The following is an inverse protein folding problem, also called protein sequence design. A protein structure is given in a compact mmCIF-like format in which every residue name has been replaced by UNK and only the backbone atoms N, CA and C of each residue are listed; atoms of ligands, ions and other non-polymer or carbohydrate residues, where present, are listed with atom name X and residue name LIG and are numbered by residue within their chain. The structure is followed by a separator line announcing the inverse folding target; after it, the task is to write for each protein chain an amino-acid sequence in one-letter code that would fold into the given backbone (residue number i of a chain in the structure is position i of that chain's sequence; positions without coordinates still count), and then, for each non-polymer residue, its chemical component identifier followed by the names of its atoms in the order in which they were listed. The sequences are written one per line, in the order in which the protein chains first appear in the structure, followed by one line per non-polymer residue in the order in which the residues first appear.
data_IF_131850985900
#
_entry.id   IF_131850985900
#
_cell.length_a   1.000
_cell.length_b   1.000
_cell.length_c   1.000
_cell.angle_alpha   90.00
_cell.angle_beta   90.00
_cell.angle_gamma   90.00
#
_symmetry.space_group_name_H-M   'P 1'
#
loop_
_entity.id
_entity.type
_entity.pdbx_description
1 polymer ?
#
# COMPACT_ATOMS: atom_id res chain seq x y z
N UNK A 1 -18.70 -2.71 63.55
CA UNK A 1 -19.18 -1.91 63.62
C UNK A 1 -19.36 -1.31 62.40
N UNK A 2 -20.63 -1.54 61.91
CA UNK A 2 -22.09 -1.27 61.81
C UNK A 2 -22.31 -1.12 60.45
N UNK A 3 -22.91 -2.11 59.71
CA UNK A 3 -24.66 -2.02 59.60
C UNK A 3 -25.35 -0.80 58.69
N UNK A 4 -26.07 -1.34 58.13
CA UNK A 4 -27.32 -1.92 57.59
C UNK A 4 -27.67 -1.29 56.66
N UNK A 5 -27.94 -1.78 55.38
CA UNK A 5 -29.02 -2.98 55.44
C UNK A 5 -30.43 -1.88 54.70
N UNK A 6 -30.44 -2.18 53.40
CA UNK A 6 -31.93 -2.93 53.04
C UNK A 6 -33.47 -1.60 53.20
N UNK A 7 -34.32 -2.20 51.38
CA UNK A 7 -35.08 -2.71 51.46
C UNK A 7 -36.37 -2.21 50.72
N UNK A 8 -36.28 -3.04 49.48
CA UNK A 8 -37.78 -3.54 48.75
C UNK A 8 -39.07 -2.71 48.54
N UNK A 9 -38.97 -3.11 47.07
CA UNK A 9 -40.18 -3.29 46.48
C UNK A 9 -41.75 -3.57 47.27
N UNK A 10 -42.95 -3.82 46.78
CA UNK A 10 -43.42 -3.79 45.65
C UNK A 10 -44.90 -3.61 45.51
N UNK A 11 -45.45 -3.80 44.17
CA UNK A 11 -46.65 -4.51 43.95
C UNK A 11 -47.97 -3.78 42.96
N UNK A 12 -48.40 -4.32 42.00
CA UNK A 12 -50.04 -4.33 41.94
C UNK A 12 -50.77 -3.41 41.04
N UNK A 13 -51.50 -3.08 40.17
CA UNK A 13 -52.24 -4.35 39.68
C UNK A 13 -53.16 -4.02 39.49
N UNK A 14 -54.19 -3.90 38.63
CA UNK A 14 -55.20 -4.40 38.10
C UNK A 14 -56.71 -4.10 37.15
N UNK A 15 -56.41 -4.81 36.55
CA UNK A 15 -57.97 -5.31 35.66
C UNK A 15 -59.05 -4.60 35.40
N UNK A 16 -59.44 -3.76 34.78
CA UNK A 16 -61.00 -3.95 34.58
C UNK A 16 -61.54 -3.84 32.87
N UNK A 17 -62.25 -5.20 32.91
CA UNK A 17 -62.87 -5.81 30.95
C UNK A 17 -64.16 -4.23 30.67
N UNK A 18 -64.49 -4.28 29.58
CA UNK A 18 -65.21 -4.61 29.07
C UNK A 18 -66.77 -3.08 29.13
N UNK A 19 -67.37 -2.99 27.95
CA UNK A 19 -68.41 -3.56 27.62
C UNK A 19 -69.19 -2.97 26.16
N UNK A 20 -69.24 -3.18 25.49
CA UNK A 20 -70.40 -3.47 23.95
C UNK A 20 -71.39 -2.25 24.20
N UNK A 21 -71.83 -1.15 22.91
CA UNK A 21 -73.00 -1.74 22.83
C UNK A 21 -72.91 -0.84 21.29
N UNK A 22 -73.20 -1.21 20.41
CA UNK A 22 -73.78 -0.95 19.32
C UNK A 22 -74.54 0.45 18.50
N UNK A 23 -74.65 1.34 17.83
CA UNK A 23 -75.73 2.34 17.48
C UNK A 23 -75.46 1.93 15.73
N UNK A 24 -75.61 1.68 14.94
CA UNK A 24 -76.32 2.10 13.54
C UNK A 24 -77.17 3.47 13.34
N UNK A 25 -76.33 4.05 12.35
CA UNK A 25 -77.31 5.37 11.63
C UNK A 25 -76.47 5.20 10.44
N UNK A 26 -77.13 5.28 9.32
CA UNK A 26 -76.71 5.62 8.09
C UNK A 26 -76.52 7.28 7.99
N UNK A 27 -75.13 7.67 7.08
CA UNK A 27 -75.15 8.93 6.71
C UNK A 27 -74.24 8.89 5.35
N UNK A 28 -74.85 9.28 4.15
CA UNK A 28 -74.33 9.34 2.69
C UNK A 28 -73.08 9.81 2.84
N UNK A 29 -72.02 8.98 2.36
CA UNK A 29 -70.79 9.29 1.82
C UNK A 29 -71.24 10.47 0.13
N UNK A 30 -70.62 11.86 0.96
CA UNK A 30 -70.53 12.87 -0.43
C UNK A 30 -68.90 12.12 -0.44
N UNK A 31 -68.19 11.56 -1.98
CA UNK A 31 -66.67 11.31 -2.23
C UNK A 31 -66.56 12.67 -2.47
N UNK A 32 -65.43 13.47 -1.99
CA UNK A 32 -64.58 14.65 -2.57
C UNK A 32 -63.61 13.88 -2.78
N UNK A 33 -63.59 14.04 -4.17
CA UNK A 33 -61.96 13.95 -4.71
C UNK A 33 -60.90 14.86 -4.58
N UNK A 34 -60.32 14.66 -3.74
CA UNK A 34 -59.23 15.52 -3.75
C UNK A 34 -58.09 14.77 -4.59
N UNK A 35 -57.58 16.18 -5.70
CA UNK A 35 -56.53 15.60 -6.57
C UNK A 35 -55.41 15.49 -6.03
N UNK A 36 -54.79 14.11 -6.15
CA UNK A 36 -53.23 13.84 -5.62
C UNK A 36 -52.70 14.70 -6.34
N UNK A 37 -51.82 15.36 -6.34
CA UNK A 37 -50.71 15.94 -6.68
C UNK A 37 -49.87 14.99 -7.14
N UNK A 38 -49.00 14.83 -8.17
CA UNK A 38 -48.01 14.18 -8.54
C UNK A 38 -47.26 14.15 -7.33
N UNK A 39 -46.97 12.94 -6.83
CA UNK A 39 -45.87 12.81 -6.13
C UNK A 39 -44.13 12.74 -7.10
N UNK A 40 -43.74 13.89 -6.84
CA UNK A 40 -42.13 13.74 -7.88
C UNK A 40 -41.31 12.90 -6.94
N UNK A 41 -41.17 11.43 -7.53
CA UNK A 41 -40.06 10.78 -7.32
C UNK A 41 -38.71 12.07 -7.56
N UNK A 42 -38.42 11.97 -5.93
CA UNK A 42 -37.28 12.95 -5.89
C UNK A 42 -35.74 11.60 -6.56
N UNK A 43 -35.65 11.62 -7.45
CA UNK A 43 -34.36 10.84 -7.81
C UNK A 43 -33.61 10.77 -7.00
N UNK A 44 -33.31 9.58 -6.17
CA UNK A 44 -32.20 9.42 -5.93
C UNK A 44 -30.83 9.70 -6.20
N UNK A 45 -30.29 10.43 -5.59
CA UNK A 45 -28.93 10.97 -6.16
C UNK A 45 -28.14 9.95 -6.65
N UNK A 46 -28.05 9.44 -7.33
CA UNK A 46 -26.95 8.76 -8.10
C UNK A 46 -25.76 8.90 -7.33
N UNK A 47 -24.97 7.73 -6.99
CA UNK A 47 -23.90 7.62 -6.19
C UNK A 47 -22.57 8.63 -6.99
N UNK A 48 -22.04 9.49 -6.42
CA UNK A 48 -20.80 10.41 -7.42
C UNK A 48 -19.82 8.98 -7.22
N UNK A 49 -19.89 8.66 -8.82
CA UNK A 49 -18.76 8.00 -9.13
C UNK A 49 -17.04 9.28 -8.48
N UNK A 50 -16.65 8.68 -7.20
CA UNK A 50 -15.42 8.87 -6.72
C UNK A 50 -14.38 8.87 -8.12
N UNK A 51 -13.92 10.40 -8.41
CA UNK A 51 -12.78 10.22 -9.13
C UNK A 51 -11.41 9.59 -8.42
N UNK A 52 -11.18 8.88 -9.43
CA UNK A 52 -10.05 8.10 -9.18
C UNK A 52 -8.70 9.35 -8.76
N UNK A 53 -8.22 8.74 -8.14
CA UNK A 53 -7.07 10.07 -7.23
C UNK A 53 -5.84 9.37 -8.31
N UNK A 54 -5.44 10.94 -8.91
CA UNK A 54 -4.76 10.62 -9.77
C UNK A 54 -2.94 10.90 -9.39
N UNK A 55 -2.08 10.92 -9.80
CA UNK A 55 -0.52 11.33 -9.19
C UNK A 55 0.15 11.09 -10.43
N UNK A 56 1.40 12.22 -9.95
CA UNK A 56 2.41 12.49 -11.00
C UNK A 56 3.73 11.08 -10.79
N UNK A 57 3.97 10.75 -11.23
CA UNK A 57 5.21 9.57 -11.47
C UNK A 57 5.92 10.16 -12.65
N UNK A 58 7.49 10.46 -12.04
CA UNK A 58 8.66 10.36 -13.06
C UNK A 58 9.47 9.59 -13.25
N UNK A 59 10.24 9.49 -14.16
CA UNK A 59 10.90 8.10 -14.92
C UNK A 59 12.16 8.66 -15.48
N UNK A 60 13.69 7.50 -14.93
CA UNK A 60 14.37 7.82 -16.05
C UNK A 60 14.52 6.34 -16.32
N UNK A 61 15.38 6.43 -17.49
CA UNK A 61 15.50 4.86 -17.84
C UNK A 61 17.00 4.95 -18.86
N UNK A 62 17.38 3.76 -18.77
CA UNK A 62 18.90 3.37 -19.81
C UNK A 62 18.22 2.74 -20.72
N UNK A 63 18.14 3.71 -21.84
CA UNK A 63 17.87 2.92 -23.36
C UNK A 63 18.86 2.15 -23.77
N UNK A 64 18.73 1.50 -25.14
CA UNK A 64 19.68 0.55 -25.56
C UNK A 64 20.89 1.32 -26.22
N UNK A 65 20.64 2.23 -26.52
CA UNK A 65 21.61 3.15 -26.89
C UNK A 65 22.51 4.23 -26.00
N UNK A 66 22.05 3.38 -24.71
CA UNK A 66 23.08 4.04 -23.64
C UNK A 66 22.89 5.42 -23.35
N UNK A 67 21.79 6.31 -23.81
CA UNK A 67 20.84 7.54 -23.30
C UNK A 67 19.96 6.92 -22.45
N UNK A 68 20.31 8.30 -21.85
CA UNK A 68 19.19 8.45 -20.29
C UNK A 68 17.34 8.80 -20.88
N UNK A 69 16.45 8.38 -21.13
CA UNK A 69 15.21 8.82 -20.97
C UNK A 69 14.47 9.11 -20.03
N UNK A 70 14.04 10.97 -19.49
CA UNK A 70 13.61 11.05 -18.98
C UNK A 70 11.48 11.35 -19.17
N UNK A 71 11.35 11.28 -18.29
CA UNK A 71 9.46 11.25 -18.34
C UNK A 71 8.79 11.05 -17.50
N UNK A 72 7.82 11.86 -17.44
CA UNK A 72 6.93 12.40 -16.40
C UNK A 72 5.16 12.10 -16.88
N UNK A 73 4.85 11.47 -16.09
CA UNK A 73 3.54 10.74 -16.46
C UNK A 73 2.14 11.19 -15.85
N UNK A 74 1.12 11.61 -15.58
CA UNK A 74 -0.05 11.35 -14.47
C UNK A 74 -0.73 9.98 -14.90
N UNK A 75 -0.52 9.23 -13.83
CA UNK A 75 -1.53 8.07 -13.79
C UNK A 75 -2.63 7.86 -12.79
N UNK A 76 -3.25 6.48 -12.25
CA UNK A 76 -4.13 6.70 -11.26
C UNK A 76 -2.85 6.09 -9.73
N UNK A 77 -3.43 6.63 -8.78
CA UNK A 77 -2.99 6.46 -7.25
C UNK A 77 -3.54 4.65 -7.10
N UNK A 78 -2.84 4.08 -7.74
CA UNK A 78 -3.65 2.71 -7.38
C UNK A 78 -1.59 1.42 -7.03
N UNK A 79 -2.10 0.16 -6.24
CA UNK A 79 -0.91 -0.46 -6.11
C UNK A 79 -0.13 -0.59 -7.35
N UNK A 80 -0.49 -1.13 -8.16
CA UNK A 80 0.05 -1.04 -9.36
C UNK A 80 1.20 -0.02 -9.55
N UNK A 81 0.67 1.46 -9.64
CA UNK A 81 1.60 2.57 -10.16
C UNK A 81 2.44 2.63 -9.17
N UNK A 82 1.91 2.60 -7.98
CA UNK A 82 2.46 3.70 -6.79
C UNK A 82 3.92 2.68 -6.11
N UNK A 83 3.79 1.28 -6.41
CA UNK A 83 4.83 0.47 -5.94
C UNK A 83 5.67 0.67 -6.97
N UNK A 84 5.81 0.96 -8.27
CA UNK A 84 6.62 0.92 -9.10
C UNK A 84 7.99 2.17 -8.53
N UNK A 85 7.53 3.06 -7.55
CA UNK A 85 8.06 4.52 -7.03
C UNK A 85 7.99 4.80 -5.65
N UNK A 86 7.80 3.59 -4.33
CA UNK A 86 7.46 4.17 -3.28
C UNK A 86 8.46 3.69 -1.81
N UNK A 87 9.77 2.83 -2.61
CA UNK A 87 10.37 1.83 -1.54
C UNK A 87 11.14 3.00 -1.24
N UNK A 88 11.73 3.86 -1.56
CA UNK A 88 13.02 4.88 -0.88
C UNK A 88 12.45 6.20 -0.64
N UNK A 89 12.84 6.59 0.67
CA UNK A 89 12.62 8.43 0.55
C UNK A 89 13.72 8.86 0.05
N UNK A 90 13.94 9.88 -0.34
CA UNK A 90 14.59 10.46 -0.55
C UNK A 90 16.09 10.85 0.37
N UNK A 91 17.37 11.05 0.54
CA UNK A 91 18.33 11.38 1.02
C UNK A 91 19.02 9.52 1.54
N UNK A 92 18.07 8.67 0.97
CA UNK A 92 18.60 7.06 1.02
C UNK A 92 20.26 6.88 0.62
N UNK A 93 20.99 6.58 0.82
CA UNK A 93 22.36 5.91 0.69
C UNK A 93 22.15 4.75 -0.19
N UNK A 94 21.87 4.83 -1.23
CA UNK A 94 22.85 3.27 -2.31
C UNK A 94 23.51 3.10 -2.34
N UNK A 95 24.56 1.75 -2.26
CA UNK A 95 25.76 1.24 -2.33
C UNK A 95 26.11 1.29 -3.86
N UNK A 96 27.13 2.36 -3.97
CA UNK A 96 27.28 2.28 -5.30
C UNK A 96 29.17 1.39 -5.60
N UNK A 97 29.88 1.39 -6.50
CA UNK A 97 31.06 0.90 -6.32
C UNK A 97 32.11 1.80 -6.34
N UNK A 98 31.39 3.25 -6.53
CA UNK A 98 31.91 4.56 -6.40
C UNK A 98 31.93 5.22 -5.00
N UNK A 99 31.28 4.13 -4.25
CA UNK A 99 30.62 4.71 -2.41
C UNK A 99 29.09 5.33 -3.02
N UNK A 100 28.68 5.30 -1.20
CA UNK A 100 27.29 5.18 -1.11
C UNK A 100 26.44 6.44 -2.04
N UNK A 101 25.80 7.07 -2.63
CA UNK A 101 25.25 8.13 -2.94
C UNK A 101 23.69 8.27 -2.85
N UNK A 102 23.40 9.13 -2.86
CA UNK A 102 22.01 9.69 -2.18
C UNK A 102 20.85 9.29 -3.81
N UNK A 103 19.54 8.33 -3.01
CA UNK A 103 18.93 7.89 -4.54
C UNK A 103 18.39 8.90 -5.49
N UNK A 104 18.23 10.03 -4.61
CA UNK A 104 17.74 11.53 -5.85
C UNK A 104 18.82 12.01 -7.10
N UNK A 105 20.32 11.74 -6.43
CA UNK A 105 21.53 11.56 -7.36
C UNK A 105 21.90 10.51 -8.41
N UNK A 106 21.28 9.37 -8.13
CA UNK A 106 21.74 8.33 -9.08
C UNK A 106 21.28 8.32 -10.51
N UNK A 107 22.02 7.81 -11.49
CA UNK A 107 21.26 8.09 -12.92
C UNK A 107 20.99 6.84 -13.49
N UNK A 108 20.09 6.61 -14.42
CA UNK A 108 20.27 4.96 -15.16
C UNK A 108 21.50 5.09 -15.88
N UNK A 109 22.78 4.14 -15.41
CA UNK A 109 24.15 3.78 -15.87
C UNK A 109 25.06 4.07 -14.61
N UNK A 110 24.30 4.35 -13.57
CA UNK A 110 25.67 3.82 -12.67
C UNK A 110 25.39 2.51 -12.26
N UNK A 111 26.72 2.04 -11.41
CA UNK A 111 26.68 0.98 -10.61
C UNK A 111 26.42 0.86 -9.43
N UNK A 112 25.35 -0.30 -9.26
CA UNK A 112 25.18 -0.36 -7.65
C UNK A 112 25.52 -2.18 -7.15
N UNK A 113 26.45 -2.01 -5.79
CA UNK A 113 26.26 -2.91 -5.47
C UNK A 113 25.51 -3.98 -4.76
N UNK A 114 25.35 -4.95 -5.49
CA UNK A 114 23.98 -6.04 -5.34
C UNK A 114 23.98 -7.29 -4.89
N UNK A 115 23.30 -8.43 -4.99
CA UNK A 115 24.11 -9.35 -3.73
C UNK A 115 24.10 -10.17 -5.22
N UNK A 116 23.58 -9.90 -6.47
CA UNK A 116 24.39 -10.46 -7.97
C UNK A 116 25.44 -9.78 -8.45
N UNK A 117 26.22 -9.13 -7.86
CA UNK A 117 27.46 -8.32 -8.11
C UNK A 117 27.04 -6.73 -8.30
N UNK A 118 28.11 -6.15 -9.12
CA UNK A 118 27.95 -4.78 -9.37
C UNK A 118 26.87 -4.78 -10.69
N UNK A 119 25.81 -3.84 -10.62
CA UNK A 119 24.74 -4.08 -11.69
C UNK A 119 24.28 -2.35 -11.90
N UNK A 120 24.18 -2.01 -13.36
CA UNK A 120 23.94 -1.10 -13.70
C UNK A 120 21.97 -0.62 -13.31
N UNK A 121 21.95 0.57 -12.36
CA UNK A 121 20.33 0.88 -12.30
C UNK A 121 19.98 1.36 -13.89
N UNK A 122 19.38 0.69 -14.05
CA UNK A 122 18.33 0.24 -15.64
C UNK A 122 17.59 1.41 -15.65
N UNK A 123 17.03 1.75 -14.70
CA UNK A 123 15.51 2.68 -14.30
C UNK A 123 15.36 3.19 -12.81
N UNK A 124 15.10 4.46 -12.81
CA UNK A 124 14.16 4.79 -11.64
C UNK A 124 13.38 5.88 -11.40
N UNK A 125 12.27 5.07 -10.74
CA UNK A 125 11.06 5.63 -10.40
C UNK A 125 10.76 6.64 -9.31
N UNK A 126 10.32 7.56 -9.14
CA UNK A 126 9.91 8.37 -8.39
C UNK A 126 8.41 9.10 -8.15
N UNK A 127 7.64 9.25 -7.27
CA UNK A 127 6.53 9.93 -6.55
C UNK A 127 6.94 10.62 -5.28
N UNK A 128 5.57 11.70 -5.15
CA UNK A 128 5.56 12.31 -3.87
C UNK A 128 4.60 11.90 -3.13
N UNK A 129 4.31 11.32 -1.38
CA UNK A 129 3.66 11.49 -0.96
C UNK A 129 3.43 12.78 -0.58
N UNK A 130 2.01 12.55 -0.59
CA UNK A 130 1.30 14.41 0.36
C UNK A 130 0.92 13.55 1.18
N UNK A 131 0.58 14.90 2.51
CA UNK A 131 -0.51 14.74 3.57
C UNK A 131 -1.45 14.86 3.61
N UNK A 132 -2.49 14.26 4.23
CA UNK A 132 -3.71 14.34 4.37
C UNK A 132 -4.33 13.55 3.06
N UNK A 133 -4.05 12.66 2.53
CA UNK A 133 -4.62 11.89 1.49
C UNK A 133 -5.57 10.72 2.33
N UNK A 134 -6.58 10.75 1.93
CA UNK A 134 -7.63 9.51 2.58
C UNK A 134 -7.30 8.12 2.37
N UNK A 135 -6.64 7.32 3.40
CA UNK A 135 -6.05 5.95 3.18
C UNK A 135 -6.91 5.00 1.77
N UNK A 136 -8.26 4.94 1.79
CA UNK A 136 -9.26 4.43 1.34
C UNK A 136 -8.96 4.95 -0.47
N UNK A 137 -8.11 6.09 -0.83
CA UNK A 137 -8.00 6.55 -2.21
C UNK A 137 -6.04 6.30 -2.52
N UNK A 138 -5.65 5.30 -1.77
CA UNK A 138 -4.09 5.60 -1.90
C UNK A 138 -3.36 4.29 -1.47
N UNK A 139 -2.51 3.85 -2.12
CA UNK A 139 -1.68 2.94 -1.00
C UNK A 139 -0.40 3.51 -0.03
N UNK A 140 0.28 4.51 -0.43
CA UNK A 140 1.03 5.80 -0.19
C UNK A 140 -0.01 6.46 0.84
N UNK A 141 -0.26 6.42 2.31
CA UNK A 141 -1.10 6.80 3.12
C UNK A 141 -0.14 6.61 4.28
N UNK A 142 1.06 6.14 4.44
CA UNK A 142 2.08 6.40 5.59
C UNK A 142 3.15 5.47 4.91
N UNK A 143 4.15 5.72 5.50
CA UNK A 143 5.68 5.55 5.61
C UNK A 143 5.88 4.57 6.76
N UNK A 144 7.16 3.72 6.52
CA UNK A 144 7.78 2.94 7.28
C UNK A 144 9.10 3.59 7.89
N UNK A 145 9.25 3.86 9.16
CA UNK A 145 11.13 4.48 9.83
C UNK A 145 11.37 2.74 10.59
N UNK A 146 12.90 2.54 10.13
CA UNK A 146 13.22 1.15 10.19
C UNK A 146 14.32 2.39 11.06
N UNK A 147 14.44 2.16 12.64
CA UNK A 147 15.24 3.11 13.69
C UNK A 147 16.70 2.56 13.16
N UNK A 148 17.47 3.32 14.09
CA UNK A 148 19.05 3.04 14.10
C UNK A 148 19.70 1.68 14.88
N UNK A 149 19.97 1.17 14.53
CA UNK A 149 20.31 -0.40 15.49
C UNK A 149 19.94 -1.19 15.70
N UNK A 150 18.25 -0.63 15.14
CA UNK A 150 16.92 -1.75 15.28
C UNK A 150 17.15 -3.73 14.56
N UNK A 151 18.53 -3.94 13.75
CA UNK A 151 18.94 -5.18 13.24
C UNK A 151 20.39 -5.35 13.27
N UNK A 152 21.10 -4.80 14.57
CA UNK A 152 21.81 -5.02 15.43
C UNK A 152 23.10 -3.60 15.22
N UNK A 153 23.85 -3.72 16.29
CA UNK A 153 24.73 -2.56 15.71
C UNK A 153 25.59 -1.89 14.51
N UNK A 154 24.97 -0.44 14.41
CA UNK A 154 24.81 0.03 13.12
C UNK A 154 24.20 -0.32 11.95
N UNK A 155 23.02 -0.86 12.18
CA UNK A 155 22.21 -1.36 11.00
C UNK A 155 20.86 -1.11 12.18
N UNK A 156 20.15 -0.18 10.78
CA UNK A 156 20.99 0.81 10.25
C UNK A 156 21.52 1.90 11.48
N UNK A 157 22.69 2.42 10.63
CA UNK A 157 23.66 3.51 11.25
C UNK A 157 22.59 4.41 12.03
N UNK A 158 21.76 5.07 11.05
CA UNK A 158 20.72 6.44 11.02
C UNK A 158 19.34 5.97 10.61
N UNK A 159 18.36 6.10 11.25
CA UNK A 159 17.15 5.93 10.63
C UNK A 159 16.84 6.21 9.56
N UNK A 160 16.11 4.78 8.74
CA UNK A 160 15.73 4.88 7.40
C UNK A 160 14.32 4.96 6.94
N UNK A 161 14.03 5.92 6.44
CA UNK A 161 12.73 5.93 5.91
C UNK A 161 12.22 5.36 5.11
N UNK A 162 11.28 4.21 4.58
CA UNK A 162 10.98 4.01 3.55
C UNK A 162 9.37 3.89 3.02
N UNK A 163 8.62 3.66 2.00
CA UNK A 163 7.59 3.60 1.61
C UNK A 163 6.99 1.79 1.54
N UNK A 164 6.10 2.16 1.39
CA UNK A 164 4.89 0.69 1.19
C UNK A 164 5.85 0.04 0.38
N UNK A 165 6.00 0.17 -0.92
CA UNK A 165 6.79 -1.21 -1.96
C UNK A 165 8.44 -1.32 -1.17
N UNK A 166 8.39 -1.11 -0.31
CA UNK A 166 10.01 -1.53 0.12
C UNK A 166 10.01 -3.01 0.64
N UNK A 167 10.91 -3.77 -0.06
CA UNK A 167 10.46 -5.07 0.85
C UNK A 167 12.15 -5.60 1.04
N UNK A 168 12.17 -6.06 2.58
CA UNK A 168 13.21 -6.43 3.20
C UNK A 168 13.56 -7.97 2.93
N UNK A 169 14.82 -8.05 2.94
CA UNK A 169 15.38 -9.96 3.04
C UNK A 169 14.96 -10.41 4.54
N UNK A 170 13.94 -11.39 4.37
CA UNK A 170 14.20 -12.35 5.87
C UNK A 170 14.75 -13.85 5.40
N UNK A 171 15.83 -14.04 6.73
CA UNK A 171 16.08 -15.54 6.82
C UNK A 171 15.10 -15.85 7.72
N UNK A 172 14.67 -17.24 7.48
CA UNK A 172 14.09 -17.94 8.64
C UNK A 172 14.55 -19.66 8.41
N UNK A 173 15.64 -20.46 9.20
CA UNK A 173 15.82 -21.38 9.00
C UNK A 173 14.65 -22.77 8.81
N UNK A 174 13.23 -22.45 9.69
CA UNK A 174 12.20 -23.30 9.00
C UNK A 174 11.62 -23.11 7.82
N UNK A 175 11.59 -21.99 6.59
CA UNK A 175 11.48 -21.59 5.62
C UNK A 175 12.40 -22.83 4.72
N UNK A 176 13.45 -23.07 4.81
CA UNK A 176 13.68 -24.35 4.04
C UNK A 176 13.36 -25.53 4.08
N UNK A 177 12.94 -26.06 5.09
CA UNK A 177 11.87 -27.39 5.23
C UNK A 177 10.78 -26.76 4.28
N UNK A 178 10.29 -25.65 4.17
CA UNK A 178 8.75 -25.64 3.70
C UNK A 178 8.55 -25.14 2.39
N UNK A 179 9.44 -23.99 2.01
CA UNK A 179 9.57 -23.96 0.76
C UNK A 179 10.87 -24.13 -0.27
N UNK A 180 11.53 -24.99 0.66
CA UNK A 180 13.12 -25.18 0.20
C UNK A 180 14.07 -23.83 -0.44
N UNK A 181 13.68 -22.93 0.99
CA UNK A 181 14.71 -21.87 0.63
C UNK A 181 14.46 -21.40 2.04
N UNK A 182 15.76 -20.47 2.51
CA UNK A 182 15.83 -20.18 4.03
C UNK A 182 15.60 -18.80 3.90
N UNK A 183 15.11 -17.60 2.70
CA UNK A 183 15.43 -16.52 2.44
C UNK A 183 14.08 -15.87 1.98
N UNK A 184 13.35 -15.23 2.07
CA UNK A 184 12.25 -14.49 1.37
C UNK A 184 12.70 -12.96 1.39
N UNK A 185 11.97 -12.16 0.78
CA UNK A 185 11.02 -11.02 0.66
C UNK A 185 9.89 -10.59 1.02
N UNK A 186 10.19 -9.97 1.95
CA UNK A 186 9.53 -9.11 3.01
C UNK A 186 8.64 -7.80 2.63
N UNK A 187 7.73 -7.41 2.81
CA UNK A 187 7.17 -6.02 2.97
C UNK A 187 8.02 -5.46 4.08
N UNK A 188 8.43 -4.09 4.66
CA UNK A 188 9.11 -4.10 5.30
C UNK A 188 7.53 -3.14 6.80
N UNK A 189 6.39 -2.86 6.03
CA UNK A 189 5.56 -2.73 6.64
C UNK A 189 4.62 -3.55 7.04
N UNK A 190 4.99 -4.62 6.85
CA UNK A 190 3.94 -5.88 7.94
C UNK A 190 4.86 -6.35 9.18
N UNK A 191 5.97 -5.96 9.29
CA UNK A 191 7.31 -6.09 10.44
C UNK A 191 7.12 -4.42 11.53
N UNK A 192 5.66 -3.52 11.44
CA UNK A 192 5.54 -2.53 12.13
C UNK A 192 5.37 -2.83 13.13
N UNK A 193 6.39 -2.41 14.82
CA UNK A 193 6.27 -3.01 15.83
C UNK A 193 6.49 -2.04 16.64
N UNK A 194 5.96 -0.95 16.25
CA UNK A 194 6.41 0.31 17.11
C UNK A 194 8.01 0.89 17.92
N UNK A 195 8.79 -0.34 17.55
CA UNK A 195 9.68 0.08 18.16
C UNK A 195 11.08 -0.36 16.62
N UNK A 196 11.15 -1.11 16.69
CA UNK A 196 12.11 -1.18 15.48
C UNK A 196 11.54 -0.57 13.83
N UNK A 197 9.96 -1.28 13.70
CA UNK A 197 9.91 -0.12 12.69
C UNK A 197 8.81 0.11 13.01
N UNK A 198 8.34 1.40 12.77
CA UNK A 198 7.85 2.41 13.05
C UNK A 198 6.85 2.83 12.48
N UNK A 199 5.59 2.96 12.07
CA UNK A 199 4.53 3.29 10.69
C UNK A 199 4.44 5.12 11.63
N UNK A 200 4.68 5.90 10.18
CA UNK A 200 5.24 7.49 10.24
C UNK A 200 4.02 7.87 9.13
N UNK A 201 3.72 9.01 9.50
CA UNK A 201 2.53 9.90 8.82
C UNK A 201 2.93 11.56 8.61
N UNK A 202 4.25 11.53 7.63
CA UNK A 202 4.56 12.62 7.73
C UNK A 202 3.69 13.99 7.51
N UNK A 203 4.07 15.58 8.25
CA UNK A 203 3.50 16.38 8.00
C UNK A 203 3.62 17.34 6.94
N UNK A 204 4.56 16.95 5.94
CA UNK A 204 5.36 17.52 5.29
C UNK A 204 5.08 16.45 3.77
N UNK A 205 5.41 17.00 2.46
CA UNK A 205 5.56 15.93 1.99
C UNK A 205 6.86 15.04 1.61
N UNK A 206 6.98 14.09 1.02
CA UNK A 206 8.48 13.04 0.91
C UNK A 206 8.47 13.09 -0.39
N UNK A 207 9.68 12.91 -1.03
CA UNK A 207 9.97 12.48 -2.54
C UNK A 207 9.81 10.92 -2.40
N UNK A 208 9.82 9.95 -2.77
CA UNK A 208 10.25 8.21 -2.81
C UNK A 208 10.33 8.18 -4.37
N UNK A 209 11.17 6.80 -3.97
CA UNK A 209 12.00 6.52 -5.48
C UNK A 209 11.85 5.10 -5.30
N UNK A 210 12.04 4.50 -6.57
CA UNK A 210 12.44 3.01 -6.44
C UNK A 210 13.40 2.92 -7.66
N UNK A 211 14.34 2.11 -7.62
CA UNK A 211 15.24 1.66 -8.69
C UNK A 211 15.13 0.31 -9.56
N UNK A 212 15.28 -0.18 -10.79
CA UNK A 212 15.38 -1.65 -11.50
C UNK A 212 16.87 -1.46 -11.70
N UNK A 213 17.61 -2.51 -11.27
CA UNK A 213 18.87 -3.19 -11.76
C UNK A 213 18.33 -3.83 -13.52
N UNK A 214 20.06 -4.17 -13.61
CA UNK A 214 20.13 -4.84 -14.91
C UNK A 214 19.48 -6.59 -15.01
N UNK A 215 19.39 -6.79 -13.65
CA UNK A 215 18.98 -8.25 -13.08
C UNK A 215 18.23 -7.61 -11.71
N UNK A 216 17.10 -8.39 -11.57
CA UNK A 216 16.49 -8.26 -10.32
C UNK A 216 17.15 -8.85 -8.82
N UNK A 217 17.63 -8.04 -7.82
CA UNK A 217 18.79 -8.27 -6.91
C UNK A 217 18.47 -7.78 -5.33
N UNK A 218 18.69 -7.76 -4.58
CA UNK A 218 19.16 -7.17 -3.51
C UNK A 218 20.02 -6.20 -3.24
N UNK A 219 20.06 -5.16 -2.69
CA UNK A 219 20.92 -4.24 -2.43
C UNK A 219 21.14 -3.92 -0.83
N UNK A 220 22.05 -3.70 -0.17
CA UNK A 220 22.31 -3.12 1.21
C UNK A 220 22.13 -1.74 1.65
N UNK A 221 21.22 -1.64 2.14
CA UNK A 221 20.25 -0.08 2.35
C UNK A 221 21.12 0.18 4.05
N UNK A 222 21.83 0.89 4.53
CA UNK A 222 22.27 0.87 6.02
C UNK A 222 22.16 -0.30 6.97
N UNK A 223 22.40 -1.33 6.01
CA UNK A 223 23.35 -2.78 6.32
C UNK A 223 21.81 -3.49 6.22
N UNK A 224 21.07 -3.47 5.65
CA UNK A 224 19.79 -3.76 5.60
C UNK A 224 19.84 -4.00 4.30
N UNK A 225 19.19 -5.78 3.89
CA UNK A 225 18.86 -5.85 2.81
C UNK A 225 17.84 -6.32 1.98
N UNK A 226 17.70 -5.10 1.22
CA UNK A 226 16.49 -4.67 -0.04
C UNK A 226 16.03 -4.77 -1.20
N UNK A 227 14.94 -5.02 -1.56
CA UNK A 227 15.02 -5.61 -3.08
C UNK A 227 14.92 -4.47 -4.01
N UNK A 228 15.39 -4.61 -5.03
CA UNK A 228 15.63 -3.30 -6.21
C UNK A 228 14.08 -3.79 -6.77
N UNK A 229 13.41 -2.79 -7.79
CA UNK A 229 12.39 -3.22 -8.03
C UNK A 229 11.91 -4.22 -9.19
N UNK A 230 10.88 -4.87 -9.21
CA UNK A 230 10.18 -6.17 -9.98
C UNK A 230 8.83 -5.81 -9.93
N UNK A 231 8.24 -5.67 -10.58
CA UNK A 231 6.67 -5.73 -11.15
C UNK A 231 5.48 -7.17 -10.55
N UNK A 232 6.73 -8.42 -10.33
CA UNK A 232 6.07 -9.76 -9.90
C UNK A 232 5.46 -10.41 -11.15
N UNK A 233 5.56 -11.36 -11.56
CA UNK A 233 5.20 -12.07 -12.37
C UNK A 233 3.98 -12.47 -12.99
N UNK A 234 2.99 -12.26 -11.98
CA UNK A 234 1.44 -12.70 -12.51
C UNK A 234 1.03 -10.80 -12.32
N UNK A 235 1.41 -9.81 -12.08
CA UNK A 235 0.43 -8.64 -11.90
C UNK A 235 0.27 -7.91 -13.22
N UNK A 236 1.19 -8.20 -14.33
CA UNK A 236 1.26 -7.51 -15.38
C UNK A 236 0.10 -8.42 -16.33
N UNK A 237 0.44 -10.32 -16.12
CA UNK A 237 -0.78 -10.82 -17.27
C UNK A 237 -1.81 -10.66 -16.80
N UNK A 238 -2.36 -9.66 -14.97
CA UNK A 238 -3.62 -9.80 -14.73
C UNK A 238 -4.70 -8.93 -15.09
N UNK A 239 -3.88 -7.74 -15.56
CA UNK A 239 -4.27 -6.71 -16.23
C UNK A 239 -5.36 -6.44 -17.57
N UNK A 240 -6.08 -5.66 -17.04
CA UNK A 240 -6.86 -5.21 -19.00
C UNK A 240 -5.80 -4.83 -19.57
N UNK A 241 -6.02 -4.70 -21.00
CA UNK A 241 -4.83 -4.03 -21.73
C UNK A 241 -4.50 -2.54 -21.62
N UNK A 242 -5.57 -1.93 -21.59
CA UNK A 242 -5.13 -0.71 -21.29
C UNK A 242 -4.38 0.08 -20.29
N UNK A 243 -4.52 -0.54 -19.02
CA UNK A 243 -3.52 -0.64 -17.94
C UNK A 243 -2.34 -1.09 -17.69
N UNK A 244 -2.05 -2.31 -18.55
CA UNK A 244 -1.23 -2.78 -18.73
C UNK A 244 0.06 -1.65 -19.61
N UNK A 245 -0.56 -1.37 -20.56
CA UNK A 245 -0.32 -0.46 -21.71
C UNK A 245 0.40 0.88 -21.21
N UNK A 246 -0.35 1.37 -20.33
CA UNK A 246 -0.14 3.02 -19.23
C UNK A 246 0.81 2.07 -18.30
N UNK A 247 0.96 0.59 -17.26
CA UNK A 247 1.83 1.02 -16.61
C UNK A 247 2.87 0.87 -17.26
N UNK A 248 3.14 -0.20 -18.48
CA UNK A 248 4.23 -0.26 -19.20
C UNK A 248 5.21 0.88 -19.58
N UNK A 249 4.16 2.00 -20.10
CA UNK A 249 4.76 3.83 -20.16
C UNK A 249 5.12 3.98 -18.91
N UNK A 250 5.85 3.62 -17.76
CA UNK A 250 6.37 4.08 -17.15
C UNK A 250 7.88 4.00 -17.47
N UNK A 251 8.47 2.69 -17.74
CA UNK A 251 9.14 1.72 -18.18
C UNK A 251 9.93 2.62 -19.65
N UNK A 252 9.99 3.22 -20.13
CA UNK A 252 10.80 3.37 -21.61
C UNK A 252 11.76 2.23 -22.40
N UNK A 253 12.35 1.61 -21.45
CA UNK A 253 13.38 0.62 -21.59
C UNK A 253 12.98 -0.81 -21.79
N UNK A 254 11.35 -1.44 -21.11
CA UNK A 254 10.95 -2.20 -21.34
C UNK A 254 9.62 -2.51 -22.58
N UNK A 255 9.69 -3.48 -23.45
CA UNK A 255 8.75 -3.32 -24.48
C UNK A 255 8.11 -4.27 -24.16
N UNK A 256 7.87 -5.42 -22.97
CA UNK A 256 6.89 -6.23 -22.68
C UNK A 256 7.32 -6.92 -21.31
N UNK A 257 6.19 -7.49 -20.76
CA UNK A 257 5.90 -7.80 -19.29
C UNK A 257 7.47 -8.53 -18.83
N UNK A 258 7.87 -9.56 -20.03
CA UNK A 258 9.20 -10.58 -19.41
C UNK A 258 10.64 -10.21 -19.79
N UNK A 259 10.42 -8.57 -20.35
CA UNK A 259 11.53 -8.10 -20.46
C UNK A 259 11.99 -7.57 -18.90
N UNK A 260 11.30 -7.62 -17.70
CA UNK A 260 11.33 -7.54 -16.77
C UNK A 260 12.44 -8.24 -15.93
N UNK A 261 12.64 -9.61 -16.24
CA UNK A 261 12.93 -11.21 -15.98
C UNK A 261 12.62 -11.73 -15.24
N UNK A 262 13.66 -12.26 -14.24
CA UNK A 262 12.88 -13.23 -13.08
C UNK A 262 13.18 -12.59 -11.69
N UNK A 263 12.71 -12.95 -10.94
CA UNK A 263 13.06 -12.77 -9.52
C UNK A 263 13.83 -13.27 -8.19
N UNK A 264 14.88 -13.04 -8.37
CA UNK A 264 15.97 -13.53 -7.79
C UNK A 264 15.07 -14.41 -6.25
N UNK A 265 14.13 -13.70 -5.27
CA UNK A 265 14.00 -14.27 -4.24
C UNK A 265 11.99 -14.12 -4.50
N UNK A 266 11.37 -14.77 -3.81
CA UNK A 266 9.98 -15.49 -3.65
C UNK A 266 9.69 -14.09 -2.52
N UNK A 267 8.45 -13.35 -2.88
CA UNK A 267 8.00 -12.68 -1.94
C UNK A 267 6.55 -13.09 -1.39
N UNK A 268 7.03 -12.47 -0.33
CA UNK A 268 5.76 -12.94 0.92
C UNK A 268 5.39 -12.30 1.98
N UNK A 269 4.29 -12.16 3.12
CA UNK A 269 3.93 -11.91 3.74
C UNK A 269 4.28 -12.11 5.20
N UNK A 270 3.74 -11.19 6.05
CA UNK A 270 4.30 -11.69 7.71
C UNK A 270 3.48 -12.74 8.01
N UNK A 271 1.84 -13.00 7.41
CA UNK A 271 0.93 -13.88 7.84
C UNK A 271 1.64 -14.86 7.37
N UNK A 272 1.74 -14.90 6.29
CA UNK A 272 2.63 -16.72 5.84
C UNK A 272 3.60 -17.27 6.76
N UNK A 273 4.16 -16.16 6.77
CA UNK A 273 5.20 -16.73 7.67
C UNK A 273 4.85 -17.11 9.16
N UNK A 274 3.93 -16.05 9.22
CA UNK A 274 3.57 -16.79 10.78
C UNK A 274 2.66 -17.60 11.25
N UNK A 275 1.81 -18.42 10.07
CA UNK A 275 1.13 -19.56 9.84
C UNK A 275 1.73 -20.33 9.48
N UNK A 276 2.97 -20.53 8.74
CA UNK A 276 4.05 -21.46 8.25
C UNK A 276 4.82 -21.92 9.83
N UNK A 277 5.07 -20.95 10.46
CA UNK A 277 5.70 -20.96 11.80
C UNK A 277 5.11 -21.62 12.95
N UNK A 278 3.71 -21.75 12.99
CA UNK A 278 2.62 -21.77 13.90
C UNK A 278 2.00 -23.97 13.52
N UNK A 279 2.73 -24.10 12.82
CA UNK A 279 2.74 -25.71 12.37
C UNK A 279 4.26 -26.32 12.54
#
# INVERSE_FOLDING_TARGET
MGANTVVTSPLRGVHVSSLNQSFESATRSVSLQIPRKPVSHRAEPRPRRSSALMRKYETSALMPDLSISFKSQIAPAQPLFEEACTAFARGTLIPTVRGPVAIEDLLPGDYVESSAGAQPVTWIGSTTYVPGIPDDATTLASLSRITADSFGPGRPMVDVLVGPAAHMVMRRDRLKSLIGRETVLVPVADFADGDRIVEVTPVGSVQLYHLMLGRHATMRIGGIEMESYHPGKSLVRSMGESTAALFLSLFPNIGQAEDFGELSLTRTTREVIDSLTSL
#
